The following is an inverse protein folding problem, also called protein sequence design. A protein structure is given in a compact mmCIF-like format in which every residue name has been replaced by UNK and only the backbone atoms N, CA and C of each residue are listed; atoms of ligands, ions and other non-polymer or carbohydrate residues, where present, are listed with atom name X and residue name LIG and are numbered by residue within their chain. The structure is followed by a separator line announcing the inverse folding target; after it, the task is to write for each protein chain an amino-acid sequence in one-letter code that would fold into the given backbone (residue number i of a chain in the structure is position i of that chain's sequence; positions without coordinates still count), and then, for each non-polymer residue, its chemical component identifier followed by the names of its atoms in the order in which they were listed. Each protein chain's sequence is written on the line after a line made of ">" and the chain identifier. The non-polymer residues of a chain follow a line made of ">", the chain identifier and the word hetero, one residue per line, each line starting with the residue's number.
data_IF_169713565290
#
_entry.id   IF_169713565290
#
_cell.length_a   1.000
_cell.length_b   1.000
_cell.length_c   1.000
_cell.angle_alpha   90.00
_cell.angle_beta   90.00
_cell.angle_gamma   90.00
#
_symmetry.space_group_name_H-M   'P 1'
#
loop_
_entity.id
_entity.type
_entity.pdbx_description
1 polymer ?
#
# COMPACT_ATOMS: atom_id res chain seq x y z
N UNK A 1 5.56 54.42 -29.75
CA UNK A 1 5.88 53.35 -30.27
C UNK A 1 4.98 52.08 -30.28
N UNK A 2 4.53 51.54 -30.89
CA UNK A 2 3.28 50.27 -31.22
C UNK A 2 3.89 49.00 -31.16
N UNK A 3 4.14 48.10 -29.75
CA UNK A 3 4.38 47.28 -29.82
C UNK A 3 3.57 46.25 -30.45
N UNK A 4 3.87 45.44 -31.76
CA UNK A 4 3.24 44.44 -32.18
C UNK A 4 3.19 43.15 -31.47
N UNK A 5 2.15 43.22 -30.83
CA UNK A 5 2.34 41.65 -30.50
C UNK A 5 2.55 40.15 -31.30
N UNK A 6 3.54 39.78 -31.86
CA UNK A 6 3.71 38.37 -32.72
C UNK A 6 2.79 37.22 -31.71
N UNK A 7 2.05 37.30 -32.36
CA UNK A 7 1.16 36.06 -32.20
C UNK A 7 1.84 34.86 -32.92
N UNK A 8 1.53 33.49 -32.45
CA UNK A 8 2.10 32.10 -32.70
C UNK A 8 1.64 31.39 -33.72
N UNK A 9 2.57 30.84 -34.64
CA UNK A 9 2.30 30.31 -35.57
C UNK A 9 1.84 29.04 -35.89
N UNK A 10 1.11 29.04 -36.90
CA UNK A 10 0.35 27.38 -36.32
C UNK A 10 1.42 26.37 -36.34
N UNK A 11 2.73 26.07 -37.34
CA UNK A 11 3.55 25.57 -37.38
C UNK A 11 4.20 25.40 -36.46
N UNK A 12 4.19 26.55 -35.14
CA UNK A 12 4.70 26.60 -34.22
C UNK A 12 4.08 25.89 -32.94
N UNK A 13 2.64 25.53 -33.02
CA UNK A 13 1.71 24.74 -32.49
C UNK A 13 2.37 23.30 -33.15
N UNK A 14 1.79 23.23 -34.13
CA UNK A 14 2.40 21.59 -34.23
C UNK A 14 3.64 21.02 -33.69
N UNK A 15 4.46 21.64 -33.94
CA UNK A 15 6.05 21.38 -33.68
C UNK A 15 5.95 21.25 -31.81
N UNK A 16 5.13 22.28 -31.38
CA UNK A 16 4.83 21.98 -29.68
C UNK A 16 4.11 20.81 -29.32
N UNK A 17 3.35 20.12 -29.75
CA UNK A 17 2.14 18.99 -30.30
C UNK A 17 3.20 17.81 -30.33
N UNK A 18 3.90 18.05 -31.33
CA UNK A 18 5.01 16.94 -31.51
C UNK A 18 5.86 16.81 -30.47
N UNK A 19 6.47 17.80 -29.93
CA UNK A 19 7.69 17.51 -29.10
C UNK A 19 7.02 16.59 -27.71
N UNK A 20 5.77 17.75 -26.82
CA UNK A 20 4.81 16.99 -25.75
C UNK A 20 4.59 15.78 -26.28
N UNK A 21 4.14 15.22 -27.15
CA UNK A 21 3.87 13.73 -27.71
C UNK A 21 4.50 13.23 -27.48
N UNK A 22 6.07 13.02 -28.21
CA UNK A 22 6.74 12.23 -27.49
C UNK A 22 7.55 11.77 -26.38
N UNK A 23 7.83 13.27 -25.65
CA UNK A 23 7.95 13.31 -23.96
C UNK A 23 6.94 12.57 -23.43
N UNK A 24 5.33 12.72 -23.37
CA UNK A 24 4.71 11.84 -23.06
C UNK A 24 4.45 10.84 -22.97
N UNK A 25 4.60 10.28 -24.47
CA UNK A 25 4.86 8.77 -24.73
C UNK A 25 6.25 8.01 -23.48
N UNK A 26 7.24 8.68 -23.49
CA UNK A 26 7.83 8.07 -22.61
C UNK A 26 7.86 8.07 -21.15
N UNK A 27 7.09 9.45 -20.47
CA UNK A 27 6.87 9.53 -19.37
C UNK A 27 5.90 8.64 -18.07
N UNK A 28 4.51 8.79 -19.23
CA UNK A 28 3.60 8.04 -18.92
C UNK A 28 3.64 6.79 -17.94
N UNK A 29 4.63 5.84 -19.08
CA UNK A 29 4.81 4.74 -18.25
C UNK A 29 5.62 4.19 -17.20
N UNK A 30 6.84 5.04 -16.60
CA UNK A 30 7.44 5.51 -16.10
C UNK A 30 6.56 5.74 -14.69
N UNK A 31 6.13 6.87 -15.01
CA UNK A 31 4.83 7.05 -13.87
C UNK A 31 4.26 6.47 -13.18
N UNK A 32 2.97 5.43 -14.45
CA UNK A 32 2.20 4.69 -13.64
C UNK A 32 3.26 3.82 -12.92
N UNK A 33 4.09 2.96 -13.68
CA UNK A 33 4.75 2.13 -12.59
C UNK A 33 5.83 2.44 -11.39
N UNK A 34 5.80 3.79 -11.12
CA UNK A 34 6.12 4.57 -10.38
C UNK A 34 5.60 4.43 -9.00
N UNK A 35 4.29 4.98 -9.79
CA UNK A 35 3.35 4.81 -9.04
C UNK A 35 2.73 3.81 -8.18
N UNK A 36 1.78 2.92 -9.15
CA UNK A 36 2.23 1.51 -8.34
C UNK A 36 3.06 0.59 -7.39
N UNK A 37 4.33 0.86 -7.81
CA UNK A 37 5.64 0.51 -6.99
C UNK A 37 5.22 1.16 -5.19
N UNK A 38 4.91 2.28 -5.23
CA UNK A 38 4.62 3.41 -3.81
C UNK A 38 3.24 2.57 -3.34
N UNK A 39 2.26 2.49 -4.13
CA UNK A 39 0.84 1.60 -3.34
C UNK A 39 1.77 0.15 -2.70
N UNK A 40 2.60 -0.69 -3.66
CA UNK A 40 2.65 -1.93 -2.88
C UNK A 40 3.87 -1.89 -1.86
N UNK A 41 4.82 -0.82 -1.91
CA UNK A 41 5.76 -0.44 -0.51
C UNK A 41 4.34 -0.38 0.05
N UNK A 42 3.54 0.28 0.01
CA UNK A 42 3.19 0.89 1.65
C UNK A 42 2.08 0.24 2.13
N UNK A 43 1.55 -0.97 1.02
CA UNK A 43 1.00 -2.12 1.82
C UNK A 43 1.92 -3.06 2.01
N UNK A 44 3.21 -3.07 1.92
CA UNK A 44 4.03 -3.97 2.37
C UNK A 44 4.35 -3.27 3.80
N UNK A 45 4.69 -1.96 3.80
CA UNK A 45 4.91 -1.34 5.18
C UNK A 45 3.68 -1.74 6.13
N UNK A 46 2.28 -1.74 5.74
CA UNK A 46 1.57 -2.01 7.15
C UNK A 46 1.32 -3.75 7.07
N UNK A 47 1.68 -4.62 6.47
CA UNK A 47 2.15 -6.03 6.88
C UNK A 47 3.64 -6.17 8.10
N UNK A 48 4.26 -5.23 7.05
CA UNK A 48 5.67 -5.43 7.86
C UNK A 48 5.55 -4.61 9.84
N UNK A 49 4.26 -4.02 9.97
CA UNK A 49 3.90 -3.39 10.96
C UNK A 49 3.64 -4.64 11.61
N UNK A 50 2.39 -5.03 10.91
CA UNK A 50 1.85 -6.30 11.43
C UNK A 50 2.59 -7.66 12.36
N UNK A 51 3.59 -7.68 11.87
CA UNK A 51 4.66 -8.39 11.94
C UNK A 51 5.57 -8.06 12.91
N UNK A 52 6.17 -6.95 12.61
CA UNK A 52 6.52 -6.35 14.42
C UNK A 52 6.04 -6.32 15.41
N UNK A 53 4.77 -5.83 15.21
CA UNK A 53 3.75 -6.35 16.48
C UNK A 53 4.06 -7.67 16.84
N UNK A 54 3.44 -8.90 16.07
CA UNK A 54 3.48 -10.09 16.26
C UNK A 54 5.05 -10.35 17.18
N UNK A 55 5.92 -10.04 16.61
CA UNK A 55 7.25 -9.91 17.01
C UNK A 55 7.45 -9.54 18.52
N UNK A 56 7.17 -8.00 18.55
CA UNK A 56 7.03 -7.71 20.13
C UNK A 56 6.14 -8.48 20.92
N UNK A 57 4.96 -8.85 21.10
CA UNK A 57 4.02 -9.69 21.23
C UNK A 57 4.43 -10.67 21.97
N UNK A 58 5.02 -11.26 21.04
CA UNK A 58 6.09 -13.21 21.63
C UNK A 58 7.20 -12.16 22.58
N UNK A 59 7.83 -11.31 21.94
CA UNK A 59 8.91 -10.91 23.10
C UNK A 59 8.34 -10.72 24.45
N UNK A 60 7.54 -10.35 24.85
CA UNK A 60 6.80 -10.30 25.50
C UNK A 60 6.33 -11.75 26.78
N UNK A 61 6.11 -12.52 25.86
CA UNK A 61 5.92 -13.91 26.05
C UNK A 61 4.42 -14.12 26.37
N UNK A 62 3.78 -13.50 25.52
CA UNK A 62 2.16 -13.55 25.55
C UNK A 62 2.30 -14.40 23.78
N UNK A 63 1.16 -15.01 23.86
CA UNK A 63 0.67 -15.22 22.16
C UNK A 63 -0.35 -14.47 21.95
N UNK A 64 0.21 -13.82 20.78
CA UNK A 64 -1.01 -12.83 20.31
C UNK A 64 -1.99 -13.08 19.57
N UNK A 65 -3.69 -12.53 20.01
CA UNK A 65 -4.24 -12.53 19.11
C UNK A 65 -4.35 -11.98 17.78
N UNK A 66 -5.44 -11.93 17.38
CA UNK A 66 -5.76 -11.14 16.09
C UNK A 66 -6.24 -10.16 16.74
N UNK A 67 -7.00 -9.86 17.91
CA UNK A 67 -7.54 -8.50 18.37
C UNK A 67 -6.29 -7.86 19.21
N UNK A 68 -5.33 -8.36 19.86
CA UNK A 68 -3.94 -8.02 20.18
C UNK A 68 -3.04 -7.58 19.38
N UNK A 69 -3.35 -7.81 17.82
CA UNK A 69 -2.62 -7.25 16.88
C UNK A 69 -3.03 -5.93 16.51
N UNK A 70 -4.52 -6.06 16.64
CA UNK A 70 -5.13 -4.77 16.01
C UNK A 70 -4.90 -3.87 16.73
N UNK A 71 -5.11 -4.16 18.43
CA UNK A 71 -4.91 -3.12 19.69
C UNK A 71 -3.41 -2.84 19.56
N UNK A 72 -2.49 -3.44 19.65
CA UNK A 72 -1.01 -2.83 19.12
C UNK A 72 -0.53 -1.61 18.60
N UNK A 73 -1.27 -1.69 17.14
CA UNK A 73 -0.67 -0.74 16.12
C UNK A 73 -1.48 0.26 16.01
N UNK A 74 -0.82 1.63 15.59
CA UNK A 74 -1.80 2.93 15.34
C UNK A 74 -2.24 3.27 14.61
N UNK A 75 -3.83 3.69 14.40
CA UNK A 75 -4.51 4.33 13.43
C UNK A 75 -5.72 3.84 13.24
N UNK A 76 -6.44 3.90 12.14
CA UNK A 76 -7.75 2.94 11.54
C UNK A 76 -7.56 1.71 11.36
N UNK A 77 -7.15 0.95 12.06
CA UNK A 77 -7.14 -0.61 12.53
C UNK A 77 -8.01 -1.11 13.29
N UNK A 78 -8.43 -2.55 12.45
CA UNK A 78 -9.81 -3.01 12.83
C UNK A 78 -9.44 -5.15 13.09
N UNK A 79 -9.35 -5.34 14.27
CA UNK A 79 -9.17 -7.03 14.03
C UNK A 79 -10.68 -7.84 13.22
N UNK A 80 -10.38 -8.74 12.24
CA UNK A 80 -11.34 -8.86 11.52
C UNK A 80 -10.97 -10.55 11.43
N UNK A 81 -11.61 -11.27 10.88
CA UNK A 81 -11.70 -13.03 11.28
C UNK A 81 -10.64 -13.46 9.86
N UNK A 82 -9.96 -13.46 9.99
CA UNK A 82 -8.58 -13.98 8.92
C UNK A 82 -7.61 -12.79 9.11
N UNK A 83 -7.29 -12.03 9.92
CA UNK A 83 -6.59 -11.05 9.73
C UNK A 83 -6.48 -9.53 11.04
N UNK A 84 -5.85 -8.93 10.14
CA UNK A 84 -6.06 -7.29 10.76
C UNK A 84 -6.14 -6.19 9.71
N UNK A 85 -7.87 -5.81 10.23
CA UNK A 85 -7.66 -4.82 8.91
C UNK A 85 -7.31 -3.29 8.58
N UNK A 86 -6.41 -3.01 7.56
CA UNK A 86 -6.24 -1.68 7.55
C UNK A 86 -6.71 -1.22 6.89
N UNK A 87 -6.76 0.35 6.73
CA UNK A 87 -7.42 1.37 5.80
C UNK A 87 -6.03 2.33 4.90
N UNK A 88 -6.05 1.63 3.63
CA UNK A 88 -5.00 2.84 2.95
C UNK A 88 -5.83 3.39 1.96
N UNK A 89 -5.53 4.86 1.62
CA UNK A 89 -6.08 5.32 0.39
C UNK A 89 -8.28 5.38 0.72
N UNK A 90 -8.45 5.15 1.88
CA UNK A 90 -9.96 4.63 1.35
C UNK A 90 -10.34 3.14 1.24
N UNK A 91 -9.19 3.10 1.03
CA UNK A 91 -9.63 1.29 0.95
C UNK A 91 -9.08 0.58 2.04
N UNK A 92 -10.28 -0.54 2.53
CA UNK A 92 -9.62 -1.57 3.84
C UNK A 92 -8.81 -2.93 3.01
N UNK A 93 -7.86 -3.30 3.55
CA UNK A 93 -7.12 -4.04 2.94
C UNK A 93 -6.78 -4.97 4.51
N UNK A 94 -6.64 -6.72 4.21
CA UNK A 94 -6.53 -7.02 5.48
C UNK A 94 -5.24 -7.71 5.42
N UNK A 95 -4.17 -7.65 6.14
CA UNK A 95 -3.06 -8.45 6.20
C UNK A 95 -3.35 -9.85 7.12
N UNK A 96 -3.30 -10.81 6.12
CA UNK A 96 -3.61 -12.19 6.50
C UNK A 96 -2.70 -12.62 7.59
N UNK A 97 -3.45 -12.93 8.33
CA UNK A 97 -3.05 -14.00 10.23
C UNK A 97 -3.04 -15.38 10.00
N UNK A 98 -2.44 -16.28 10.70
CA UNK A 98 -2.25 -17.61 10.40
C UNK A 98 -2.11 -18.19 12.09
N UNK A 99 -3.25 -18.91 12.21
CA UNK A 99 -2.76 -19.97 13.55
C UNK A 99 -1.14 -20.66 13.42
N UNK A 100 -0.94 -21.27 12.44
CA UNK A 100 0.43 -21.90 12.38
C UNK A 100 2.16 -21.37 11.75
N UNK A 101 3.00 -21.28 12.44
CA UNK A 101 4.08 -21.01 12.21
C UNK A 101 4.65 -21.06 10.52
N UNK A 102 4.08 -22.15 9.97
CA UNK A 102 3.91 -22.09 8.71
C UNK A 102 3.13 -21.18 7.40
N UNK A 103 2.60 -19.86 8.66
CA UNK A 103 0.79 -19.17 7.96
C UNK A 103 0.64 -20.37 6.62
N UNK A 104 0.29 -21.28 6.86
CA UNK A 104 -0.59 -21.77 6.06
C UNK A 104 -2.16 -21.91 6.56
N UNK A 105 -2.55 -21.88 7.62
CA UNK A 105 -3.83 -22.28 8.26
C UNK A 105 -4.40 -20.75 8.66
N UNK A 106 -5.29 -20.60 8.10
CA UNK A 106 -5.70 -18.92 8.19
C UNK A 106 -6.30 -18.50 9.21
N UNK A 107 -6.54 -17.73 10.34
CA UNK A 107 -7.61 -17.52 11.36
C UNK A 107 -8.63 -17.32 11.12
N UNK A 108 -9.75 -18.15 12.22
CA UNK A 108 -11.23 -17.92 11.79
C UNK A 108 -12.32 -17.21 12.46
N UNK A 109 -11.34 -16.75 13.82
CA UNK A 109 -11.82 -15.33 14.49
C UNK A 109 -11.21 -14.98 15.12
N UNK A 110 -11.22 -13.80 15.82
CA UNK A 110 -10.35 -12.59 16.35
C UNK A 110 -9.90 -12.84 17.58
N UNK A 111 -10.14 -13.66 18.45
CA UNK A 111 -9.55 -14.15 19.87
C UNK A 111 -8.78 -15.42 19.39
N UNK A 112 -8.63 -15.61 18.10
CA UNK A 112 -7.23 -16.61 17.93
C UNK A 112 -5.92 -16.24 17.76
N UNK A 113 -5.44 -17.26 18.24
CA UNK A 113 -3.31 -17.16 18.63
C UNK A 113 -3.58 -16.97 17.39
N UNK A 114 -2.28 -16.26 16.97
CA UNK A 114 -1.64 -15.97 15.58
C UNK A 114 -0.14 -16.33 15.73
N UNK A 115 0.25 -17.44 15.03
CA UNK A 115 1.44 -17.66 14.99
C UNK A 115 2.25 -17.52 13.57
N UNK A 116 1.22 -16.73 12.81
CA UNK A 116 2.46 -16.03 11.64
C UNK A 116 1.53 -14.57 11.49
N UNK A 117 1.93 -14.01 10.66
CA UNK A 117 1.23 -12.87 9.79
C UNK A 117 1.76 -13.06 7.89
N UNK A 118 1.05 -12.86 7.52
CA UNK A 118 1.40 -12.61 5.71
C UNK A 118 1.44 -11.76 5.56
N UNK A 119 1.54 -11.35 4.13
CA UNK A 119 1.61 -10.03 3.50
C UNK A 119 0.11 -9.70 2.61
N UNK A 120 -0.06 -8.39 2.41
CA UNK A 120 -0.86 -7.94 1.78
C UNK A 120 -0.81 -7.87 0.28
N UNK A 121 -1.68 -9.19 -0.33
CA UNK A 121 -1.07 -9.19 -1.81
C UNK A 121 -1.65 -7.74 -2.37
N UNK A 122 -0.91 -7.59 -3.38
CA UNK A 122 -1.26 -6.01 -4.16
C UNK A 122 -2.29 -6.59 -5.40
#
# INVERSE_FOLDING_TARGET
>A
MKKYTRGFTFIEMMIGMVVIGVVGAMSIPTYVDASQQKKDDSLWQHSVAVKDAHDTLLERGSVPSVADLAAHLPGRIAAVAGGVKVEFSGVSYVVPTYTNGMCTIPTKSVDEAVGCVGAIAS
#
